data_IF_310797223579
#
_entry.id   IF_310797223579
#
_cell.length_a   1.000
_cell.length_b   1.000
_cell.length_c   1.000
_cell.angle_alpha   90.00
_cell.angle_beta   90.00
_cell.angle_gamma   90.00
#
_symmetry.space_group_name_H-M   'P 1'
#
loop_
_entity.id
_entity.type
_entity.pdbx_description
1 polymer ?
#
# COMPACT_ATOMS: atom_id res chain seq x y z
N UNK A 1 -18.70 10.80 2.96
CA UNK A 1 -16.69 9.89 3.22
C UNK A 1 -16.61 9.70 2.10
N UNK A 2 -15.38 10.20 1.92
CA UNK A 2 -14.42 9.07 0.35
C UNK A 2 -13.31 8.15 1.21
N UNK A 3 -13.84 7.46 0.76
CA UNK A 3 -12.68 5.94 0.96
C UNK A 3 -11.90 5.75 -0.27
N UNK A 4 -10.72 6.17 -0.27
CA UNK A 4 -9.69 5.39 -1.25
C UNK A 4 -9.03 3.98 -1.00
N UNK A 5 -9.10 2.98 -1.62
CA UNK A 5 -8.53 1.94 -1.60
C UNK A 5 -7.29 2.04 -2.60
N UNK A 6 -6.00 2.01 -2.13
CA UNK A 6 -4.87 1.78 -2.70
C UNK A 6 -4.82 0.70 -2.97
N UNK A 7 -4.00 0.31 -4.41
CA UNK A 7 -3.51 -1.16 -5.08
C UNK A 7 -2.59 -0.83 -6.14
N UNK A 8 -0.86 -1.39 -5.30
CA UNK A 8 -0.67 -1.40 -6.30
C UNK A 8 0.17 -2.05 -7.55
N UNK A 9 -1.13 -3.33 -7.43
CA UNK A 9 -1.33 -3.82 -8.96
C UNK A 9 -1.58 -3.06 -9.81
N UNK A 10 -1.70 -3.01 -11.51
CA UNK A 10 -2.16 -2.50 -12.53
C UNK A 10 -4.44 -2.66 -11.91
N UNK A 11 -4.61 -3.48 -12.01
CA UNK A 11 -5.80 -3.75 -11.63
C UNK A 11 -6.29 -5.32 -10.50
N UNK A 12 -7.52 -4.68 -9.74
CA UNK A 12 -8.21 -5.88 -9.61
C UNK A 12 -9.34 -6.59 -10.06
N UNK A 13 -9.20 -7.65 -9.74
CA UNK A 13 -10.40 -8.60 -10.83
C UNK A 13 -12.07 -8.08 -10.31
N UNK A 14 -12.69 -7.73 -10.76
CA UNK A 14 -14.20 -7.29 -10.60
C UNK A 14 -14.95 -7.89 -9.15
N UNK A 15 -14.62 -9.36 -9.22
CA UNK A 15 -15.09 -9.56 -7.66
C UNK A 15 -14.78 -9.18 -6.41
N UNK A 16 -13.46 -9.04 -6.81
CA UNK A 16 -12.65 -8.35 -5.94
C UNK A 16 -12.92 -7.13 -5.24
N UNK A 17 -12.81 -6.31 -6.32
CA UNK A 17 -13.62 -4.84 -5.88
C UNK A 17 -14.78 -4.78 -5.62
N UNK A 18 -15.85 -5.23 -5.79
CA UNK A 18 -17.07 -5.97 -5.29
C UNK A 18 -16.92 -6.31 -3.96
N UNK A 19 -16.01 -7.39 -3.59
CA UNK A 19 -16.36 -7.83 -2.31
C UNK A 19 -15.55 -6.74 -1.03
N UNK A 20 -14.75 -6.00 -1.49
CA UNK A 20 -14.25 -4.81 -1.21
C UNK A 20 -15.00 -3.28 -0.45
N UNK A 21 -15.92 -3.62 -1.92
CA UNK A 21 -17.47 -2.31 -1.68
C UNK A 21 -18.06 -2.90 -1.01
N UNK A 22 -18.46 -4.20 -0.68
CA UNK A 22 -19.52 -4.95 0.12
C UNK A 22 -18.58 -4.70 1.62
N UNK A 23 -17.62 -5.18 1.96
CA UNK A 23 -17.40 -4.67 3.45
C UNK A 23 -17.01 -3.61 3.80
N UNK A 24 -16.58 -2.41 3.20
CA UNK A 24 -16.75 -1.03 3.44
C UNK A 24 -18.48 -0.71 3.66
N UNK A 25 -19.54 -0.65 3.13
CA UNK A 25 -20.37 -0.62 3.03
C UNK A 25 -21.09 -0.96 4.00
N UNK A 26 -20.83 -2.29 4.42
CA UNK A 26 -21.31 -2.96 5.91
C UNK A 26 -20.12 -2.27 7.34
N UNK A 27 -19.55 -1.88 7.03
CA UNK A 27 -18.27 -1.43 8.30
C UNK A 27 -19.08 0.09 7.82
N UNK A 28 -19.70 0.91 7.46
CA UNK A 28 -20.58 1.66 7.29
C UNK A 28 -21.71 1.50 7.71
N UNK A 29 -22.57 0.74 7.61
CA UNK A 29 -23.73 0.67 8.26
C UNK A 29 -23.78 0.06 9.83
N UNK A 30 -22.80 -0.36 9.94
CA UNK A 30 -21.98 -0.88 11.61
C UNK A 30 -22.24 0.34 12.49
N UNK A 31 -21.61 1.10 11.65
CA UNK A 31 -20.86 2.38 12.27
C UNK A 31 -22.14 3.65 12.65
N UNK A 32 -22.93 3.59 11.52
CA UNK A 32 -24.49 4.34 11.53
C UNK A 32 -25.18 3.81 12.54
N UNK A 33 -25.13 2.45 13.09
CA UNK A 33 -25.87 1.71 14.08
C UNK A 33 -25.76 1.95 15.52
N UNK A 34 -24.00 1.93 15.62
CA UNK A 34 -23.45 2.68 16.78
C UNK A 34 -23.73 3.53 17.00
N UNK A 35 -23.41 4.96 16.18
CA UNK A 35 -23.82 5.99 16.76
C UNK A 35 -25.18 6.39 16.33
N UNK A 36 -26.15 5.71 16.13
CA UNK A 36 -27.64 5.92 16.12
C UNK A 36 -28.12 5.46 17.66
N UNK A 37 -27.84 4.35 18.35
CA UNK A 37 -27.56 3.56 19.83
C UNK A 37 -26.80 4.30 20.85
N UNK A 38 -25.96 5.28 20.37
CA UNK A 38 -25.23 6.27 21.16
C UNK A 38 -26.24 7.45 21.21
N UNK A 39 -27.19 7.84 20.86
CA UNK A 39 -28.22 9.26 20.70
C UNK A 39 -26.94 10.22 19.51
N UNK A 40 -26.30 9.81 18.78
CA UNK A 40 -25.20 10.89 18.24
C UNK A 40 -26.09 11.22 16.85
N UNK A 41 -26.72 11.86 15.98
CA UNK A 41 -27.03 12.08 14.95
C UNK A 41 -26.26 12.52 14.25
N UNK A 42 -25.65 11.99 13.16
CA UNK A 42 -24.97 11.90 11.99
C UNK A 42 -25.85 11.33 10.97
N UNK A 43 -25.83 12.90 10.08
CA UNK A 43 -26.05 12.13 8.61
C UNK A 43 -24.64 11.86 7.86
N UNK A 44 -24.44 10.25 7.68
CA UNK A 44 -23.38 9.52 6.81
C UNK A 44 -24.01 9.52 5.51
N UNK A 45 -23.49 10.27 4.21
CA UNK A 45 -24.12 9.63 3.18
C UNK A 45 -23.06 8.54 2.99
N UNK A 46 -23.68 7.47 2.31
CA UNK A 46 -23.00 6.47 1.20
C UNK A 46 -21.57 6.79 1.16
N UNK A 47 -20.49 6.07 1.16
CA UNK A 47 -19.28 6.33 1.20
C UNK A 47 -18.63 6.38 -0.50
N UNK A 48 -18.10 7.27 -0.96
CA UNK A 48 -17.68 7.28 -2.26
C UNK A 48 -16.55 6.63 -2.14
N UNK A 49 -16.55 5.18 -2.46
CA UNK A 49 -15.39 4.50 -2.79
C UNK A 49 -14.73 4.43 -3.78
N UNK A 50 -13.64 4.91 -4.16
CA UNK A 50 -12.03 4.96 -5.20
C UNK A 50 -11.30 4.18 -4.96
N UNK A 51 -11.34 3.92 -6.02
CA UNK A 51 -10.12 2.28 -6.30
C UNK A 51 -9.01 3.06 -7.02
N UNK A 52 -7.38 3.39 -6.59
CA UNK A 52 -6.53 3.75 -7.33
C UNK A 52 -5.98 2.73 -7.56
N UNK A 53 -5.59 2.16 -8.56
CA UNK A 53 -4.20 1.16 -9.39
C UNK A 53 -3.00 1.89 -9.70
N UNK A 54 -2.47 1.35 -8.49
CA UNK A 54 -1.05 2.28 -9.09
C UNK A 54 -0.53 2.08 -10.24
N UNK A 55 -0.21 0.17 -10.20
CA UNK A 55 0.68 -0.16 -11.45
C UNK A 55 2.26 -0.38 -10.90
N UNK A 56 2.66 -0.33 -9.50
CA UNK A 56 3.85 -0.48 -9.07
C UNK A 56 4.97 -1.38 -8.98
N UNK A 57 4.29 -2.52 -9.57
CA UNK A 57 5.27 -3.81 -9.27
C UNK A 57 5.25 -4.51 -10.77
N UNK A 58 5.56 -3.81 -11.70
CA UNK A 58 6.03 -4.03 -13.05
C UNK A 58 7.11 -4.87 -13.08
N UNK A 59 8.13 -4.16 -11.77
CA UNK A 59 9.40 -4.82 -11.85
C UNK A 59 9.86 -5.65 -10.07
N UNK A 60 9.32 -5.46 -9.34
CA UNK A 60 8.93 -5.94 -8.43
C UNK A 60 7.74 -6.86 -7.43
N UNK A 61 7.90 -8.12 -8.09
CA UNK A 61 6.57 -9.07 -7.65
C UNK A 61 7.07 -9.20 -5.68
N UNK A 62 6.03 -9.41 -5.10
CA UNK A 62 5.77 -9.38 -4.09
C UNK A 62 5.53 -8.73 -3.58
N UNK A 63 5.76 -7.72 -3.65
CA UNK A 63 6.23 -5.95 -2.99
C UNK A 63 4.85 -5.18 -2.36
N UNK A 64 3.71 -5.83 -2.92
CA UNK A 64 2.15 -5.32 -2.28
C UNK A 64 2.36 -4.77 -1.10
N UNK A 65 2.52 -5.72 -0.12
CA UNK A 65 2.57 -5.33 1.46
C UNK A 65 3.31 -3.91 1.53
N UNK A 66 4.59 -3.99 1.04
CA UNK A 66 5.31 -2.84 1.12
C UNK A 66 5.39 -1.95 0.64
N UNK A 67 4.27 -1.30 -0.33
CA UNK A 67 4.07 -0.64 -1.37
C UNK A 67 2.60 0.38 -0.38
N UNK A 68 2.08 -0.62 0.04
CA UNK A 68 0.96 -0.09 1.39
C UNK A 68 1.22 0.13 2.07
N UNK A 69 2.55 0.13 2.97
CA UNK A 69 3.14 1.17 4.31
C UNK A 69 3.81 1.91 3.48
N UNK A 70 4.57 2.21 2.30
CA UNK A 70 5.14 3.21 1.71
C UNK A 70 4.05 3.72 1.95
N UNK A 71 2.81 3.65 0.74
CA UNK A 71 1.76 4.88 0.77
C UNK A 71 1.06 5.81 1.86
N UNK A 72 0.70 4.88 2.95
CA UNK A 72 0.04 5.08 4.49
C UNK A 72 1.34 5.60 4.75
N UNK A 73 2.63 5.73 4.97
CA UNK A 73 3.65 6.40 5.42
C UNK A 73 4.13 8.02 5.08
N UNK A 74 3.63 7.72 3.48
CA UNK A 74 3.50 9.13 2.75
C UNK A 74 2.60 9.96 3.57
N UNK A 75 1.16 9.26 2.88
CA UNK A 75 -0.35 9.82 3.91
C UNK A 75 0.26 10.88 4.82
N UNK A 76 0.93 10.13 5.68
CA UNK A 76 0.98 10.43 7.95
C UNK A 76 1.80 11.65 7.46
N UNK A 77 2.77 11.13 6.85
CA UNK A 77 3.76 12.76 6.56
C UNK A 77 3.54 13.92 5.88
N UNK A 78 2.82 14.08 4.85
CA UNK A 78 1.99 15.04 4.68
C UNK A 78 0.79 15.39 5.43
N UNK A 79 0.41 14.78 6.09
CA UNK A 79 -0.52 15.04 6.94
C UNK A 79 0.10 15.80 7.89
N UNK A 80 1.05 15.35 8.58
CA UNK A 80 1.88 15.97 10.00
C UNK A 80 2.64 17.33 9.06
N UNK A 81 2.41 17.45 8.28
CA UNK A 81 3.35 18.68 7.23
C UNK A 81 2.31 19.58 6.93
N UNK A 82 1.09 19.57 7.63
CA UNK A 82 -0.20 20.74 7.46
C UNK A 82 -0.61 20.59 6.05
N UNK A 83 -0.66 19.51 5.16
CA UNK A 83 -0.93 19.45 3.78
C UNK A 83 -2.63 18.85 3.48
N UNK A 84 -3.33 20.05 3.85
CA UNK A 84 -5.04 19.88 3.10
C UNK A 84 -5.32 19.27 1.48
N UNK A 85 -4.20 18.44 1.25
CA UNK A 85 -4.75 17.63 0.26
C UNK A 85 -5.02 16.40 0.27
N UNK A 86 -6.17 16.47 -0.53
CA UNK A 86 -7.06 14.67 -0.36
C UNK A 86 -6.44 14.09 -0.21
N UNK A 87 -6.07 12.87 0.55
CA UNK A 87 -5.90 11.58 0.56
C UNK A 87 -5.47 11.03 -0.99
N UNK A 88 -6.30 10.91 -1.83
CA UNK A 88 -5.91 10.55 -3.41
C UNK A 88 -5.38 10.93 -3.90
N UNK A 89 -5.30 12.12 -4.22
CA UNK A 89 -4.10 13.18 -4.56
C UNK A 89 -2.55 12.87 -4.34
N UNK A 90 -2.70 13.03 -2.49
CA UNK A 90 -1.48 12.34 -2.45
C UNK A 90 -0.56 10.85 -2.53
N UNK A 91 -1.62 9.87 -2.42
CA UNK A 91 -1.60 8.58 -3.34
C UNK A 91 -1.38 8.27 -4.51
N UNK A 92 -2.18 9.30 -5.17
CA UNK A 92 -1.66 9.52 -6.46
C UNK A 92 -0.31 10.36 -6.80
N UNK A 93 0.08 11.24 -6.09
CA UNK A 93 1.22 12.35 -6.40
C UNK A 93 2.74 11.17 -5.84
N UNK A 94 2.34 10.02 -5.31
CA UNK A 94 3.74 9.10 -4.30
C UNK A 94 3.88 8.46 -5.62
N UNK A 95 2.66 7.21 -6.37
CA UNK A 95 2.40 6.55 -7.54
C UNK A 95 3.15 6.96 -8.84
N UNK A 96 2.71 8.20 -8.94
CA UNK A 96 3.08 8.94 -10.00
C UNK A 96 5.12 9.23 -9.93
N UNK A 97 5.49 9.61 -8.32
CA UNK A 97 6.69 10.07 -8.37
C UNK A 97 7.69 8.54 -8.57
N UNK A 98 7.10 7.61 -7.66
CA UNK A 98 7.67 6.39 -8.01
C UNK A 98 7.50 5.72 -9.18
N UNK A 99 6.59 5.49 -10.02
CA UNK A 99 6.73 5.26 -11.76
C UNK A 99 8.37 5.90 -12.40
N UNK A 100 8.82 7.13 -12.09
CA UNK A 100 9.76 8.07 -12.67
C UNK A 100 10.98 7.66 -12.49
N UNK A 101 11.37 6.65 -10.91
CA UNK A 101 12.58 5.90 -10.68
C UNK A 101 12.94 4.90 -11.97
N UNK A 102 14.10 4.68 -12.21
CA UNK A 102 14.23 3.64 -12.73
C UNK A 102 14.08 2.22 -12.08
N UNK A 103 14.14 1.00 -12.97
CA UNK A 103 13.80 -0.46 -12.57
C UNK A 103 15.00 -0.77 -11.21
N UNK A 104 15.97 0.04 -11.38
CA UNK A 104 17.15 -0.14 -10.25
C UNK A 104 16.71 0.32 -9.03
N UNK A 105 16.55 1.58 -8.98
CA UNK A 105 16.09 2.60 -8.01
C UNK A 105 14.61 2.18 -7.17
N UNK A 106 13.69 1.99 -8.21
CA UNK A 106 12.53 1.14 -7.71
C UNK A 106 12.77 -0.11 -6.71
N UNK A 107 13.63 -0.99 -6.98
CA UNK A 107 14.41 -1.89 -6.27
C UNK A 107 15.03 -1.72 -4.90
N UNK A 108 16.01 -0.93 -5.07
CA UNK A 108 16.80 -0.35 -4.11
C UNK A 108 15.70 0.68 -2.70
N UNK A 109 14.77 1.12 -3.27
CA UNK A 109 13.56 1.67 -2.43
C UNK A 109 13.03 0.53 -1.47
N UNK A 110 12.10 -0.51 -2.86
CA UNK A 110 11.83 -1.70 -1.85
C UNK A 110 12.98 -2.22 -0.68
N UNK A 111 13.72 -2.39 -1.52
CA UNK A 111 14.75 -3.41 -0.20
C UNK A 111 15.12 -2.86 1.02
N UNK A 112 15.39 -1.13 0.57
CA UNK A 112 15.78 -0.52 2.30
C UNK A 112 14.12 -0.42 3.23
N UNK A 113 13.14 0.00 2.51
CA UNK A 113 11.47 -0.18 2.57
C UNK A 113 11.34 -1.75 3.64
N UNK A 114 11.83 -2.46 3.44
CA UNK A 114 11.93 -4.27 4.07
C UNK A 114 12.28 -4.12 5.17
N UNK A 115 13.72 -3.87 4.84
CA UNK A 115 15.06 -3.55 5.45
C UNK A 115 15.07 -3.16 7.01
N UNK A 116 14.29 -1.65 6.57
CA UNK A 116 13.55 -1.29 8.12
C UNK A 116 12.46 -1.32 8.72
N UNK A 117 11.52 -1.88 7.83
CA UNK A 117 10.52 -2.57 8.71
C UNK A 117 11.14 -3.85 9.19
N UNK A 118 11.98 -4.62 8.67
CA UNK A 118 12.64 -6.01 9.58
C UNK A 118 13.11 -5.24 10.77
N UNK A 119 13.94 -4.39 10.92
CA UNK A 119 14.71 -3.58 12.13
C UNK A 119 13.48 -3.46 13.00
N UNK A 120 12.38 -2.40 12.55
CA UNK A 120 11.88 -2.13 13.83
C UNK A 120 10.89 -3.38 14.43
N UNK A 121 10.88 -4.48 13.55
CA UNK A 121 9.90 -5.42 13.89
C UNK A 121 10.29 -6.73 14.92
N UNK A 122 12.31 -6.37 14.66
CA UNK A 122 12.73 -7.31 15.36
C UNK A 122 13.26 -6.88 16.93
N UNK A 123 13.09 -5.55 16.81
CA UNK A 123 13.40 -4.59 17.65
C UNK A 123 11.94 -4.80 18.77
N UNK A 124 10.81 -4.76 18.61
CA UNK A 124 9.53 -5.16 19.08
C UNK A 124 9.41 -7.11 19.83
N UNK A 125 9.83 -7.23 18.77
CA UNK A 125 9.26 -8.86 18.96
C UNK A 125 10.38 -9.60 19.16
N UNK A 126 11.33 -9.86 18.27
CA UNK A 126 12.72 -11.07 18.51
C UNK A 126 12.32 -12.22 17.62
N UNK A 127 11.31 -12.06 16.56
CA UNK A 127 11.23 -13.46 16.11
C UNK A 127 12.08 -13.70 15.17
N UNK A 128 13.24 -15.18 15.88
CA UNK A 128 14.14 -15.93 14.89
C UNK A 128 13.18 -16.01 13.21
N UNK A 129 12.44 -16.47 13.28
CA UNK A 129 11.36 -16.89 11.92
C UNK A 129 11.36 -15.74 10.67
N UNK A 130 11.16 -14.50 11.40
CA UNK A 130 11.36 -13.53 10.40
C UNK A 130 12.70 -13.27 9.80
N UNK A 131 13.72 -13.40 10.67
CA UNK A 131 15.34 -13.63 10.73
C UNK A 131 15.45 -14.25 8.89
N UNK A 132 14.77 -15.56 8.85
CA UNK A 132 15.41 -16.23 8.03
C UNK A 132 14.62 -15.40 6.38
N UNK A 133 13.51 -15.03 6.31
CA UNK A 133 12.88 -14.59 5.24
C UNK A 133 13.66 -13.00 5.08
N UNK A 134 14.24 -12.33 6.06
CA UNK A 134 15.11 -11.18 5.27
C UNK A 134 16.43 -11.62 5.03
N UNK A 135 16.92 -12.67 5.55
CA UNK A 135 18.27 -12.98 5.61
C UNK A 135 18.22 -13.34 3.45
N UNK A 136 16.90 -14.03 3.05
CA UNK A 136 17.04 -15.17 1.54
C UNK A 136 16.73 -13.43 0.64
N UNK A 137 16.23 -12.58 1.54
CA UNK A 137 16.18 -11.36 0.80
C UNK A 137 17.45 -10.38 0.31
N UNK A 138 17.87 -10.65 1.30
CA UNK A 138 19.49 -9.82 1.66
C UNK A 138 20.51 -10.59 0.61
N UNK A 139 20.35 -11.69 1.02
CA UNK A 139 21.25 -12.86 -0.32
C UNK A 139 21.13 -12.37 -2.02
N UNK A 140 19.40 -12.20 -2.06
CA UNK A 140 18.97 -11.88 -3.66
C UNK A 140 19.57 -10.71 -3.73
N UNK A 141 19.51 -9.66 -3.06
CA UNK A 141 20.12 -8.02 -3.31
C UNK A 141 21.53 -7.87 -3.27
N UNK A 142 22.15 -8.85 -2.63
CA UNK A 142 23.82 -9.05 -2.75
C UNK A 142 24.26 -9.48 -4.28
N UNK A 143 23.01 -10.40 -4.52
CA UNK A 143 23.39 -11.41 -6.28
C UNK A 143 24.00 -10.47 -6.93
N UNK A 144 25.07 -10.24 -7.85
CA UNK A 144 24.94 -9.29 -9.26
C UNK A 144 23.74 -9.46 -10.24
N UNK A 145 23.43 -8.52 -10.21
CA UNK A 145 22.18 -8.46 -11.41
C UNK A 145 21.95 -8.83 -12.87
N UNK A 146 22.58 -10.16 -13.04
CA UNK A 146 22.35 -10.71 -14.20
C UNK A 146 20.67 -11.03 -14.52
N UNK A 147 20.13 -9.75 -14.78
CA UNK A 147 18.64 -9.95 -14.92
C UNK A 147 18.47 -8.92 -16.50
N UNK A 148 18.83 -10.32 -17.18
CA UNK A 148 18.20 -9.67 -18.30
C UNK A 148 17.17 -9.86 -18.74
N UNK A 149 16.66 -8.51 -19.17
CA UNK A 149 15.53 -8.15 -19.69
C UNK A 149 14.74 -9.56 -19.73
N UNK A 150 13.39 -9.33 -18.68
CA UNK A 150 12.39 -9.74 -19.19
C UNK A 150 11.63 -9.29 -20.49
N UNK A 151 11.95 -9.71 -21.64
CA UNK A 151 10.97 -10.00 -22.14
C UNK A 151 9.89 -10.57 -22.67
N UNK A 152 8.48 -9.52 -22.41
CA UNK A 152 7.41 -10.25 -22.61
C UNK A 152 7.24 -10.56 -23.87
N UNK A 153 7.04 -12.26 -23.55
CA UNK A 153 6.35 -12.50 -25.00
C UNK A 153 5.01 -12.03 -24.76
N UNK A 154 4.38 -11.72 -25.86
CA UNK A 154 3.62 -11.03 -26.52
C UNK A 154 2.52 -12.24 -25.96
#
# INVERSE_FOLDING_TARGET
>A
IKCVIFNSLRALGYDKENSLKRVINSFNSELMGEMSNNNIKVHLNEPEIIFLHADLQQYLSQSCGAFVCMAAQEVIEQRESNSDSAPYTLLKNYADRFKKYSAEEQYEIDFQHRLANRNCYLDKYGDANINHYYRNLEIKHSQPKNRASGKRVS
#
